data_IF_573324183049
#
_entry.id   IF_573324183049
#
_cell.length_a   1.000
_cell.length_b   1.000
_cell.length_c   1.000
_cell.angle_alpha   90.00
_cell.angle_beta   90.00
_cell.angle_gamma   90.00
#
_symmetry.space_group_name_H-M   'P 1'
#
loop_
_entity.id
_entity.type
_entity.pdbx_description
1 polymer ?
#
# COMPACT_ATOMS: atom_id res chain seq x y z
N UNK A 1 -16.69 6.58 -2.35
CA UNK A 1 -16.19 7.73 -3.10
C UNK A 1 -14.31 7.67 -3.01
N UNK A 2 -14.17 7.67 -4.50
CA UNK A 2 -12.93 7.72 -4.89
C UNK A 2 -12.06 9.26 -4.80
N UNK A 3 -11.08 9.45 -3.60
CA UNK A 3 -9.98 10.72 -3.91
C UNK A 3 -8.95 10.83 -4.42
N UNK A 4 -8.43 11.37 -5.19
CA UNK A 4 -7.38 11.22 -5.85
C UNK A 4 -6.82 12.94 -5.91
N UNK A 5 -5.44 12.54 -5.29
CA UNK A 5 -4.33 13.69 -4.57
C UNK A 5 -3.32 13.76 -5.30
N UNK A 6 -3.60 14.38 -6.18
CA UNK A 6 -2.06 14.63 -7.07
C UNK A 6 -1.07 16.30 -7.06
N UNK A 7 -0.13 16.10 -7.51
CA UNK A 7 0.68 16.98 -7.21
C UNK A 7 2.29 16.49 -7.05
N UNK A 8 3.61 17.46 -7.06
CA UNK A 8 4.77 17.79 -7.12
C UNK A 8 5.08 16.96 -5.57
N UNK A 9 6.49 16.22 -5.90
CA UNK A 9 6.57 15.54 -4.83
C UNK A 9 7.41 17.14 -3.25
N UNK A 10 6.79 15.96 -2.23
CA UNK A 10 7.04 17.11 -1.25
C UNK A 10 6.45 18.50 -1.13
N UNK A 11 5.01 18.24 -1.44
CA UNK A 11 4.15 19.33 -1.25
C UNK A 11 2.94 19.54 -0.02
N UNK A 12 3.21 18.02 0.85
CA UNK A 12 2.06 17.55 1.30
C UNK A 12 1.23 16.81 1.47
N UNK A 13 1.23 16.00 -0.01
CA UNK A 13 0.12 15.51 -0.33
C UNK A 13 -0.07 14.07 0.93
N UNK A 14 0.92 13.82 1.11
CA UNK A 14 0.29 12.42 2.41
C UNK A 14 -0.17 12.74 3.23
N UNK A 15 -0.10 14.05 4.29
CA UNK A 15 -0.40 14.64 5.41
C UNK A 15 -1.94 15.45 4.95
N UNK A 16 -2.04 15.81 3.58
CA UNK A 16 -3.69 16.13 3.11
C UNK A 16 -4.49 14.82 2.80
N UNK A 17 -3.39 14.05 2.27
CA UNK A 17 -4.58 12.38 2.45
C UNK A 17 -4.97 12.14 4.00
N UNK A 18 -4.07 11.93 4.82
CA UNK A 18 -3.77 11.08 5.85
C UNK A 18 -4.98 12.12 6.75
N UNK A 19 -5.03 13.74 6.57
CA UNK A 19 -6.22 14.47 7.46
C UNK A 19 -7.67 14.20 6.78
N UNK A 20 -7.71 14.19 5.43
CA UNK A 20 -9.32 13.81 5.04
C UNK A 20 -9.68 11.86 5.12
N UNK A 21 -8.66 11.73 5.38
CA UNK A 21 -8.77 9.77 5.90
C UNK A 21 -9.25 9.64 6.88
N UNK A 22 -8.60 10.06 8.41
CA UNK A 22 -8.79 10.52 9.64
C UNK A 22 -9.96 11.46 9.90
N UNK A 23 -10.36 12.60 9.17
CA UNK A 23 -11.86 13.27 9.08
C UNK A 23 -12.72 12.37 9.12
N UNK A 24 -12.95 11.71 8.14
CA UNK A 24 -14.05 10.90 7.36
C UNK A 24 -14.04 9.32 7.79
N UNK A 25 -12.81 8.99 8.70
CA UNK A 25 -12.90 7.52 9.00
C UNK A 25 -12.95 6.54 8.08
N UNK A 26 -12.06 6.94 7.53
CA UNK A 26 -11.50 5.95 5.87
C UNK A 26 -11.23 5.32 6.08
N UNK A 27 -10.79 4.11 6.40
CA UNK A 27 -9.91 2.99 6.15
C UNK A 27 -9.33 3.00 4.95
N UNK A 28 -7.80 2.98 5.49
CA UNK A 28 -6.69 3.41 4.21
C UNK A 28 -5.48 2.26 4.47
N UNK A 29 -4.81 2.03 3.36
CA UNK A 29 -3.73 1.00 3.31
C UNK A 29 -3.07 1.61 2.39
N UNK A 30 -1.83 2.38 2.82
CA UNK A 30 -0.27 2.64 2.24
C UNK A 30 0.27 1.68 1.70
N UNK A 31 0.64 1.72 -0.07
CA UNK A 31 1.38 0.80 -0.37
C UNK A 31 3.17 0.82 -0.03
N UNK A 32 3.33 1.88 0.34
CA UNK A 32 5.06 1.83 1.38
C UNK A 32 4.80 1.29 2.47
N UNK A 33 3.90 1.56 3.47
CA UNK A 33 3.69 0.86 4.40
C UNK A 33 3.39 -0.93 4.29
N UNK A 34 3.06 -1.51 2.99
CA UNK A 34 3.42 -2.78 3.07
C UNK A 34 4.67 -3.32 2.66
N UNK A 35 4.98 -2.47 1.68
CA UNK A 35 6.22 -2.85 1.49
C UNK A 35 7.16 -2.53 2.85
N UNK A 36 7.58 -1.68 3.69
CA UNK A 36 8.00 -1.57 4.95
C UNK A 36 7.71 -2.58 5.77
N UNK A 37 6.02 -3.44 5.96
CA UNK A 37 6.17 -4.49 6.77
C UNK A 37 6.30 -5.54 6.21
N UNK A 38 6.60 -6.01 4.78
CA UNK A 38 7.25 -6.91 3.48
C UNK A 38 8.38 -6.99 4.10
N UNK A 39 9.66 -5.76 4.00
CA UNK A 39 10.74 -5.91 4.17
C UNK A 39 11.32 -6.26 5.97
N UNK A 40 10.35 -6.03 6.79
CA UNK A 40 10.56 -6.15 8.46
C UNK A 40 10.26 -7.22 8.29
N UNK A 41 9.35 -8.24 8.02
CA UNK A 41 8.76 -9.32 8.74
C UNK A 41 9.74 -10.31 7.90
N UNK A 42 9.64 -10.40 6.76
CA UNK A 42 9.78 -11.20 5.83
C UNK A 42 11.19 -12.28 6.24
N UNK A 43 12.21 -11.24 6.89
CA UNK A 43 13.71 -11.79 7.61
C UNK A 43 13.40 -13.02 8.74
N UNK A 44 12.00 -12.49 9.04
CA UNK A 44 12.11 -13.24 10.44
C UNK A 44 11.05 -14.24 10.12
N UNK A 45 10.52 -15.18 9.05
CA UNK A 45 10.06 -15.70 8.59
C UNK A 45 11.08 -16.45 7.76
N UNK A 46 12.07 -16.32 7.69
CA UNK A 46 13.46 -17.18 6.91
C UNK A 46 12.77 -16.45 5.28
N UNK A 47 11.98 -15.91 4.97
CA UNK A 47 11.59 -15.42 3.52
C UNK A 47 12.97 -14.70 3.46
N UNK A 48 13.46 -15.19 2.34
CA UNK A 48 14.73 -14.01 1.95
C UNK A 48 14.38 -12.50 1.31
N UNK A 49 15.07 -11.87 2.35
CA UNK A 49 14.66 -9.92 2.39
C UNK A 49 15.70 -9.74 1.41
N UNK A 50 14.80 -9.23 0.24
CA UNK A 50 15.57 -8.30 -0.92
C UNK A 50 16.52 -7.36 -0.58
N UNK A 51 18.20 -8.49 -0.38
CA UNK A 51 19.46 -7.96 0.01
C UNK A 51 19.75 -7.14 -1.39
N UNK A 52 20.08 -7.68 -2.64
CA UNK A 52 20.11 -7.57 -3.91
C UNK A 52 18.90 -7.71 -5.09
N UNK A 53 18.83 -6.58 -5.00
CA UNK A 53 17.84 -6.27 -6.10
C UNK A 53 18.27 -6.81 -7.80
N UNK A 54 17.60 -7.85 -8.13
CA UNK A 54 17.29 -7.89 -9.62
C UNK A 54 15.84 -7.36 -9.67
N UNK A 55 15.39 -6.14 -10.53
CA UNK A 55 13.99 -5.34 -10.43
C UNK A 55 13.36 -6.54 -11.00
N UNK A 56 13.90 -7.78 -11.85
CA UNK A 56 12.62 -9.07 -12.76
C UNK A 56 12.39 -9.56 -11.20
N UNK A 57 13.05 -9.95 -10.28
CA UNK A 57 12.68 -11.02 -9.71
C UNK A 57 12.05 -10.15 -8.69
N UNK A 58 11.86 -8.81 -8.14
CA UNK A 58 10.96 -8.07 -7.31
C UNK A 58 9.49 -8.10 -7.59
N UNK A 59 9.37 -7.73 -9.59
CA UNK A 59 8.28 -7.63 -10.00
C UNK A 59 7.81 -8.78 -10.46
N UNK A 60 8.64 -10.12 -10.88
CA UNK A 60 7.92 -11.60 -10.17
C UNK A 60 7.19 -11.84 -8.94
N UNK A 61 7.59 -11.69 -7.69
CA UNK A 61 7.05 -11.54 -6.47
C UNK A 61 6.14 -10.78 -6.02
N UNK A 62 6.08 -10.05 -6.83
CA UNK A 62 4.68 -8.76 -6.71
C UNK A 62 3.65 -9.17 -7.44
N UNK A 63 3.88 -10.01 -8.57
CA UNK A 63 2.96 -10.63 -9.36
C UNK A 63 2.11 -11.68 -8.68
N UNK A 64 2.94 -12.35 -8.22
CA UNK A 64 2.42 -13.80 -7.48
C UNK A 64 1.37 -12.60 -5.99
N UNK A 65 1.93 -12.05 -5.44
CA UNK A 65 1.67 -11.59 -4.49
C UNK A 65 0.31 -10.57 -4.52
N UNK A 66 -0.25 -10.22 -5.73
CA UNK A 66 -0.66 -9.10 -5.57
C UNK A 66 -1.94 -9.65 -5.98
N UNK A 67 -2.75 -10.90 -6.94
CA UNK A 67 -3.91 -11.47 -6.21
C UNK A 67 -4.36 -11.67 -4.83
N UNK A 68 -3.61 -12.15 -3.91
CA UNK A 68 -3.98 -12.34 -2.24
C UNK A 68 -4.44 -11.00 -1.35
N UNK A 69 -2.90 -9.89 -2.04
CA UNK A 69 -3.65 -8.41 -1.48
C UNK A 69 -5.21 -7.99 -2.61
N UNK A 70 -5.04 -8.51 -3.65
CA UNK A 70 -6.34 -7.87 -4.39
C UNK A 70 -7.76 -8.62 -3.55
N UNK A 71 -7.73 -9.49 -3.27
CA UNK A 71 -8.46 -10.66 -2.61
C UNK A 71 -8.84 -10.43 -1.04
N UNK A 72 -7.35 -9.59 -0.37
CA UNK A 72 -7.79 -8.86 0.65
C UNK A 72 -8.40 -7.93 0.52
N UNK A 73 -7.93 -6.79 -0.59
CA UNK A 73 -8.57 -5.41 -0.22
C UNK A 73 -9.98 -5.69 -0.72
N UNK A 74 -10.48 -6.73 -1.41
CA UNK A 74 -11.89 -6.49 -1.85
C UNK A 74 -12.58 -7.72 -1.21
N UNK A 75 -12.31 -7.80 0.06
CA UNK A 75 -13.13 -8.63 0.63
C UNK A 75 -13.26 -7.75 1.94
N UNK A 76 -12.37 -6.86 2.31
CA UNK A 76 -12.20 -5.55 3.09
C UNK A 76 -13.59 -4.79 2.01
N UNK A 77 -13.29 -4.37 0.82
CA UNK A 77 -13.64 -3.57 0.69
C UNK A 77 -15.59 -3.39 0.67
N UNK A 78 -16.23 -4.37 1.19
CA UNK A 78 -17.54 -4.03 1.48
C UNK A 78 -17.93 -3.56 2.64
N UNK A 79 -16.58 -3.34 3.50
CA UNK A 79 -16.92 -2.61 4.64
C UNK A 79 -16.33 -1.12 4.90
N UNK A 80 -15.96 -0.45 3.74
CA UNK A 80 -15.79 0.28 4.00
C UNK A 80 -16.17 1.69 2.37
N UNK A 81 -16.76 2.81 2.72
CA UNK A 81 -17.59 3.66 1.65
C UNK A 81 -16.67 4.68 1.42
N UNK A 82 -15.34 4.38 1.37
CA UNK A 82 -14.61 6.32 0.86
C UNK A 82 -12.81 4.95 0.81
N UNK A 83 -12.21 5.13 0.03
CA UNK A 83 -10.49 4.92 -0.29
C UNK A 83 -10.01 6.60 -1.18
N UNK A 84 -9.04 6.36 -0.62
CA UNK A 84 -7.70 7.04 -0.98
C UNK A 84 -6.55 6.25 -2.02
N UNK A 85 -6.20 6.90 -2.78
CA UNK A 85 -5.23 6.80 -3.50
C UNK A 85 -4.31 7.70 -3.62
N UNK A 86 -2.90 7.92 -3.40
CA UNK A 86 -1.88 8.70 -3.69
C UNK A 86 -1.30 8.41 -4.60
N UNK A 87 -0.55 9.48 -5.42
CA UNK A 87 0.36 9.67 -6.19
C UNK A 87 1.07 10.78 -6.31
#
# INVERSE_FOLDING_TARGET
MLYLIGGVPRVGKSTLANLILERDKIAYIDTDWIIHMLMFAAPQLDVKVFTKFNEQEFRNKAEKFYPFLYQFIKHNQPVVEHYVIEG
#
